data_IF_869588768309
#
_entry.id   IF_869588768309
#
_cell.length_a   1.000
_cell.length_b   1.000
_cell.length_c   1.000
_cell.angle_alpha   90.00
_cell.angle_beta   90.00
_cell.angle_gamma   90.00
#
_symmetry.space_group_name_H-M   'P 1'
#
loop_
_entity.id
_entity.type
_entity.pdbx_description
1 polymer ?
#
# COMPACT_ATOMS: atom_id res chain seq x y z
N UNK A 1 -25.99 4.78 10.62
CA UNK A 1 -24.94 4.77 10.49
C UNK A 1 -24.29 3.76 11.03
N UNK A 2 -23.67 3.30 10.73
CA UNK A 2 -22.18 2.27 11.55
C UNK A 2 -21.28 3.71 11.77
N UNK A 3 -20.59 3.36 13.20
CA UNK A 3 -19.49 4.50 13.04
C UNK A 3 -18.24 3.93 12.42
N UNK A 4 -17.24 4.82 11.80
CA UNK A 4 -15.50 4.64 11.23
C UNK A 4 -14.91 3.36 11.94
N UNK A 5 -14.92 3.55 13.12
CA UNK A 5 -14.51 2.98 14.28
C UNK A 5 -14.83 1.16 14.13
N UNK A 6 -16.39 1.40 14.04
CA UNK A 6 -16.67 -0.15 14.04
C UNK A 6 -16.65 -0.89 12.62
N UNK A 7 -16.28 0.06 11.79
CA UNK A 7 -15.39 -1.07 10.51
C UNK A 7 -14.28 -1.76 10.33
N UNK A 8 -13.34 -0.46 10.83
CA UNK A 8 -12.21 -1.39 11.07
C UNK A 8 -11.95 -2.69 12.42
N UNK A 9 -12.80 -2.49 13.31
CA UNK A 9 -12.87 -4.02 13.83
C UNK A 9 -13.87 -5.12 13.58
N UNK A 10 -14.60 -4.36 12.18
CA UNK A 10 -15.63 -5.92 11.40
C UNK A 10 -14.42 -6.17 10.37
N UNK A 11 -13.66 -4.80 9.71
CA UNK A 11 -12.29 -5.57 8.93
C UNK A 11 -11.53 -6.59 9.50
N UNK A 12 -11.10 -6.12 10.67
CA UNK A 12 -9.97 -7.15 11.33
C UNK A 12 -10.55 -8.74 11.48
N UNK A 13 -11.85 -8.48 11.88
CA UNK A 13 -12.32 -10.11 12.33
C UNK A 13 -12.32 -10.96 10.76
N UNK A 14 -13.31 -10.11 9.84
CA UNK A 14 -12.68 -10.55 8.61
C UNK A 14 -11.38 -11.36 8.10
N UNK A 15 -10.74 -10.63 8.47
CA UNK A 15 -9.89 -11.36 7.88
C UNK A 15 -8.84 -12.27 8.31
N UNK A 16 -9.16 -11.92 10.16
CA UNK A 16 -8.99 -13.60 10.92
C UNK A 16 -9.34 -14.29 10.23
N UNK A 17 -11.01 -14.58 9.83
CA UNK A 17 -11.83 -15.56 9.50
C UNK A 17 -11.32 -15.86 8.21
N UNK A 18 -11.04 -14.72 7.37
CA UNK A 18 -10.65 -15.31 5.53
C UNK A 18 -8.79 -15.97 5.62
N UNK A 19 -8.42 -15.37 6.83
CA UNK A 19 -6.86 -15.93 6.89
C UNK A 19 -6.91 -17.78 7.02
N UNK A 20 -7.69 -17.93 8.24
CA UNK A 20 -7.94 -19.01 8.61
C UNK A 20 -8.66 -20.11 7.33
N UNK A 21 -9.03 -19.43 6.50
CA UNK A 21 -9.67 -19.92 5.49
C UNK A 21 -9.02 -19.80 3.98
N UNK A 22 -7.79 -18.96 4.05
CA UNK A 22 -7.40 -19.06 2.90
C UNK A 22 -7.38 -18.10 1.72
N UNK A 23 -8.45 -17.60 2.12
CA UNK A 23 -9.26 -16.55 1.13
C UNK A 23 -8.51 -14.97 1.54
N UNK A 24 -7.69 -15.04 1.96
CA UNK A 24 -7.79 -13.32 2.42
C UNK A 24 -7.21 -12.56 1.28
N UNK A 25 -6.06 -13.00 0.62
CA UNK A 25 -5.07 -12.67 -0.82
C UNK A 25 -6.23 -12.27 -1.88
N UNK A 26 -7.07 -13.59 -2.12
CA UNK A 26 -8.36 -13.12 -2.90
C UNK A 26 -8.96 -11.95 -2.89
N UNK A 27 -9.72 -11.80 -1.33
CA UNK A 27 -10.25 -10.89 -0.92
C UNK A 27 -9.54 -9.57 -1.24
N UNK A 28 -8.17 -9.27 -1.17
CA UNK A 28 -7.66 -8.42 -0.82
C UNK A 28 -7.56 -7.98 -3.13
N UNK A 29 -7.11 -9.09 -3.96
CA UNK A 29 -7.33 -8.87 -5.16
C UNK A 29 -9.01 -8.15 -5.68
N UNK A 30 -9.70 -8.51 -5.12
CA UNK A 30 -10.95 -7.92 -5.25
C UNK A 30 -11.10 -6.46 -4.96
N UNK A 31 -10.41 -6.17 -3.99
CA UNK A 31 -10.58 -5.16 -3.37
C UNK A 31 -9.83 -3.88 -4.32
N UNK A 32 -8.75 -4.84 -5.07
CA UNK A 32 -8.00 -3.94 -5.95
C UNK A 32 -8.92 -3.40 -7.34
N UNK A 33 -9.43 -4.46 -7.65
CA UNK A 33 -9.98 -4.45 -8.93
C UNK A 33 -11.47 -3.65 -8.70
N UNK A 34 -11.85 -3.38 -7.34
CA UNK A 34 -12.88 -2.49 -7.30
C UNK A 34 -12.37 -0.88 -7.47
N UNK A 35 -11.27 -0.65 -6.49
CA UNK A 35 -10.18 0.77 -6.63
C UNK A 35 -9.71 1.59 -7.71
N UNK A 36 -10.23 0.33 -9.38
CA UNK A 36 -9.81 0.74 -10.56
C UNK A 36 -10.77 1.79 -10.90
N UNK A 37 -12.19 1.79 -9.96
CA UNK A 37 -13.02 2.46 -10.47
C UNK A 37 -12.95 4.11 -9.75
N UNK A 38 -12.10 4.27 -8.97
CA UNK A 38 -11.43 5.48 -8.23
C UNK A 38 -9.86 5.81 -8.57
N UNK A 39 -9.23 5.32 -8.92
CA UNK A 39 -7.60 5.26 -9.16
C UNK A 39 -7.46 4.96 -10.05
N UNK A 40 -8.11 4.28 -11.22
CA UNK A 40 -6.86 3.61 -12.32
C UNK A 40 -6.65 4.79 -13.65
N UNK A 41 -8.08 5.66 -13.49
CA UNK A 41 -8.01 6.97 -14.65
C UNK A 41 -6.97 8.04 -13.86
N UNK A 42 -7.12 8.52 -12.97
CA UNK A 42 -6.58 8.94 -12.25
C UNK A 42 -5.24 8.59 -12.38
N UNK A 43 -4.17 8.00 -11.75
CA UNK A 43 -3.35 7.35 -11.73
C UNK A 43 -2.35 7.50 -13.04
N UNK A 44 -3.39 7.10 -14.25
CA UNK A 44 -2.73 6.38 -15.43
C UNK A 44 -2.63 8.25 -16.30
N UNK A 45 -3.52 9.13 -16.53
CA UNK A 45 -3.44 10.51 -16.94
C UNK A 45 -2.61 11.06 -16.19
N UNK A 46 -2.55 11.40 -15.10
CA UNK A 46 -1.90 12.15 -14.37
C UNK A 46 -0.58 12.23 -13.55
N UNK A 47 -0.40 10.72 -13.51
CA UNK A 47 0.85 9.66 -12.83
C UNK A 47 1.13 10.10 -11.95
N UNK A 48 2.18 10.63 -11.16
CA UNK A 48 3.15 10.17 -9.90
C UNK A 48 2.09 11.82 -8.88
N UNK A 49 1.99 12.74 -9.96
CA UNK A 49 0.56 13.71 -9.24
C UNK A 49 -0.32 13.25 -9.07
N UNK A 50 -1.31 12.80 -9.55
CA UNK A 50 -2.64 12.37 -9.75
C UNK A 50 -2.61 11.29 -8.38
N UNK A 51 -1.60 10.63 -8.31
CA UNK A 51 -1.20 9.31 -7.61
C UNK A 51 -1.00 10.46 -5.58
N UNK A 52 -0.06 11.30 -5.85
CA UNK A 52 0.25 12.48 -4.69
C UNK A 52 -1.15 12.96 -4.05
N UNK A 53 -2.23 13.76 -5.18
CA UNK A 53 -3.47 14.00 -4.98
C UNK A 53 -4.52 13.06 -4.55
N UNK A 54 -4.12 11.45 -4.81
CA UNK A 54 -5.02 10.97 -4.47
C UNK A 54 -5.15 10.74 -2.59
N UNK A 55 -3.60 10.45 -2.66
CA UNK A 55 -3.06 9.81 -1.34
C UNK A 55 -3.34 11.33 -0.25
N UNK A 56 -2.82 12.26 -0.50
CA UNK A 56 -2.90 13.58 0.21
C UNK A 56 -4.39 14.06 0.35
N UNK A 57 -5.48 13.85 -0.06
CA UNK A 57 -6.94 13.97 -0.20
C UNK A 57 -6.89 13.10 0.98
N UNK A 58 -7.05 11.53 1.01
CA UNK A 58 -6.76 10.57 1.88
C UNK A 58 -6.73 10.43 3.59
N UNK A 59 -4.80 11.38 3.15
CA UNK A 59 -4.40 11.95 4.37
C UNK A 59 -4.81 12.74 5.17
N UNK A 60 -5.99 13.67 4.78
CA UNK A 60 -6.61 14.73 5.40
C UNK A 60 -7.64 14.03 6.30
N UNK A 61 -8.47 13.16 4.91
CA UNK A 61 -10.08 12.59 5.49
C UNK A 61 -9.64 11.82 6.57
N UNK A 62 -8.80 10.95 6.63
CA UNK A 62 -8.70 9.83 7.90
C UNK A 62 -7.74 10.52 8.98
N UNK A 63 -7.27 11.56 8.76
CA UNK A 63 -6.52 12.54 9.65
C UNK A 63 -4.96 11.42 9.86
N UNK A 64 -4.65 10.79 8.55
CA UNK A 64 -3.19 10.33 8.76
C UNK A 64 -2.19 11.20 9.01
N UNK A 65 -1.34 10.43 9.89
CA UNK A 65 0.45 11.16 10.20
C UNK A 65 0.84 10.64 9.22
N UNK A 66 1.10 11.08 7.84
CA UNK A 66 1.60 10.62 6.59
C UNK A 66 2.92 11.61 6.50
N UNK A 67 3.80 11.78 5.74
CA UNK A 67 4.66 12.28 4.97
C UNK A 67 4.57 12.06 3.78
N UNK A 68 4.40 12.87 2.67
CA UNK A 68 4.70 12.29 1.22
C UNK A 68 6.11 13.55 0.59
N UNK A 69 6.38 12.77 -0.11
CA UNK A 69 7.28 13.58 -1.04
C UNK A 69 7.39 13.03 -2.47
N UNK A 70 6.97 14.17 -3.36
CA UNK A 70 6.64 14.06 -5.08
C UNK A 70 8.18 14.43 -5.18
N UNK A 71 9.38 13.89 -6.23
CA UNK A 71 9.78 13.75 -7.00
C UNK A 71 9.70 13.93 -8.49
N UNK A 72 10.46 14.05 -9.62
CA UNK A 72 9.98 14.31 -10.98
C UNK A 72 10.22 12.53 -10.99
N UNK A 73 10.90 11.30 -10.58
CA UNK A 73 10.24 9.95 -11.14
C UNK A 73 10.34 9.03 -10.07
N UNK A 74 10.17 9.28 -8.34
CA UNK A 74 9.72 8.60 -7.30
C UNK A 74 8.43 9.85 -6.59
N UNK A 75 7.52 8.65 -6.31
CA UNK A 75 6.49 9.47 -5.23
C UNK A 75 6.84 8.56 -3.74
N UNK A 76 7.48 9.15 -3.02
CA UNK A 76 7.59 8.68 -1.19
C UNK A 76 6.29 8.92 -0.48
N UNK A 77 5.99 7.86 0.49
CA UNK A 77 5.19 7.98 1.50
C UNK A 77 5.27 7.15 2.72
N UNK A 78 5.41 7.76 4.17
CA UNK A 78 5.97 7.48 4.88
C UNK A 78 4.85 7.31 6.00
N UNK A 79 4.60 6.69 6.48
CA UNK A 79 3.30 6.50 7.67
C UNK A 79 3.82 6.32 8.56
N UNK A 80 3.48 7.60 9.80
CA UNK A 80 4.29 7.38 11.04
C UNK A 80 3.38 6.96 11.92
N UNK A 81 2.33 7.25 11.90
CA UNK A 81 0.80 6.62 12.67
C UNK A 81 -0.27 6.64 11.58
N UNK A 82 -0.42 5.22 10.73
CA UNK A 82 -1.35 4.57 10.41
C UNK A 82 -3.18 4.19 11.31
N UNK A 83 -3.90 5.09 11.06
CA UNK A 83 -4.99 5.11 11.66
C UNK A 83 -6.00 3.92 11.61
N UNK A 84 -5.86 3.17 10.52
CA UNK A 84 -6.87 1.60 10.83
C UNK A 84 -5.64 0.63 12.11
N UNK A 85 -4.79 0.58 11.51
CA UNK A 85 -3.99 -0.07 12.49
C UNK A 85 -3.77 0.40 14.20
N UNK A 86 -3.78 1.67 14.17
CA UNK A 86 -4.03 2.44 15.64
C UNK A 86 -5.29 1.84 16.39
N UNK A 87 -6.30 1.92 15.45
CA UNK A 87 -7.94 1.25 15.96
C UNK A 87 -8.14 -0.37 15.90
N UNK A 88 -7.28 -1.05 15.44
CA UNK A 88 -7.10 -2.28 15.35
C UNK A 88 -6.19 -2.94 16.72
N UNK A 89 -5.20 -2.19 17.39
CA UNK A 89 -4.52 -2.01 18.40
C UNK A 89 -5.50 -1.84 19.59
N UNK A 90 -6.29 -0.47 18.93
CA UNK A 90 -7.08 -0.24 20.55
C UNK A 90 -8.12 -0.35 20.34
N UNK A 91 -8.76 -1.68 20.56
CA UNK A 91 -9.71 -2.43 20.68
C UNK A 91 -9.94 -3.77 21.33
N UNK A 92 -10.79 -4.23 21.56
CA UNK A 92 -11.70 -5.34 21.95
C UNK A 92 -11.03 -6.54 21.61
N UNK A 93 -11.02 -6.69 20.16
CA UNK A 93 -10.43 -7.89 19.63
C UNK A 93 -8.77 -8.14 19.32
N UNK A 94 -8.59 -9.80 19.35
CA UNK A 94 -6.99 -10.03 19.25
C UNK A 94 -6.63 -9.18 17.48
N UNK A 95 -5.93 -8.22 17.24
CA UNK A 95 -5.40 -8.03 15.83
C UNK A 95 -5.32 -9.67 15.06
N UNK A 96 -5.42 -9.22 13.87
CA UNK A 96 -5.39 -10.58 12.26
C UNK A 96 -3.20 -10.14 12.30
N UNK A 97 -2.56 -11.05 12.59
CA UNK A 97 -1.13 -10.88 12.42
C UNK A 97 -0.83 -10.31 10.61
N UNK A 98 -1.82 -10.73 9.76
CA UNK A 98 -2.10 -10.44 8.39
C UNK A 98 -2.58 -9.06 8.21
N UNK A 99 -3.28 -8.37 8.93
CA UNK A 99 -3.75 -7.09 8.50
C UNK A 99 -3.09 -6.21 8.21
N UNK A 100 -2.02 -5.69 7.82
CA UNK A 100 -1.34 -4.71 7.11
C UNK A 100 -0.74 -5.39 5.73
N UNK A 101 -1.06 -6.27 5.43
CA UNK A 101 -1.00 -6.54 3.97
C UNK A 101 -2.14 -6.23 3.34
N UNK A 102 -3.71 -6.03 3.29
CA UNK A 102 -4.43 -5.45 2.80
C UNK A 102 -3.95 -4.49 1.78
N UNK A 103 -2.81 -3.51 2.81
CA UNK A 103 -2.57 -1.95 1.65
C UNK A 103 -1.78 -2.45 0.41
N UNK A 104 -0.61 -3.21 1.01
CA UNK A 104 0.39 -3.97 -0.42
C UNK A 104 -0.56 -4.57 -1.86
N UNK A 105 -1.72 -5.42 -0.72
CA UNK A 105 -2.46 -6.75 -1.24
C UNK A 105 -3.45 -5.72 -2.35
N UNK A 106 -4.09 -4.96 -2.27
CA UNK A 106 -4.62 -3.78 -3.26
C UNK A 106 -3.87 -2.81 -3.85
N UNK A 107 -2.95 -2.22 -3.18
CA UNK A 107 -1.88 -1.09 -3.84
C UNK A 107 -0.90 -1.46 -5.15
N UNK A 108 -0.28 -2.60 -5.06
CA UNK A 108 0.62 -3.22 -5.95
C UNK A 108 -0.22 -3.50 -7.12
N UNK A 109 -1.08 -4.56 -7.67
CA UNK A 109 -1.79 -4.90 -8.61
C UNK A 109 -2.09 -3.63 -9.25
N UNK A 110 -3.24 -2.80 -8.75
CA UNK A 110 -3.42 -1.37 -9.36
C UNK A 110 -2.29 -0.81 -9.96
N UNK A 111 -1.40 -0.15 -9.07
CA UNK A 111 0.09 0.14 -9.88
C UNK A 111 0.82 -0.45 -10.79
N UNK A 112 0.86 -1.65 -10.70
CA UNK A 112 1.60 -2.60 -11.80
C UNK A 112 -0.02 -2.62 -13.45
N UNK A 113 -0.88 -2.27 -13.19
CA UNK A 113 -1.76 -1.25 -14.08
C UNK A 113 -1.34 -0.38 -15.18
N UNK A 114 -1.07 0.43 -13.84
CA UNK A 114 -1.16 1.76 -14.02
C UNK A 114 0.43 2.16 -15.19
N UNK A 115 1.42 0.52 -14.79
CA UNK A 115 2.76 0.50 -15.43
C UNK A 115 4.46 0.98 -14.31
N UNK A 116 3.28 1.43 -13.03
CA UNK A 116 4.27 2.08 -12.35
C UNK A 116 4.72 1.13 -10.83
N UNK A 117 6.45 0.90 -10.84
CA UNK A 117 7.03 0.37 -9.63
C UNK A 117 7.01 0.73 -8.56
N UNK A 118 6.24 -0.46 -7.46
CA UNK A 118 6.30 0.01 -5.97
C UNK A 118 7.30 -1.18 -5.35
N UNK A 119 8.14 -0.71 -4.26
CA UNK A 119 8.37 -1.20 -3.01
C UNK A 119 8.08 -0.66 -1.74
N UNK A 120 7.08 -1.63 -1.13
CA UNK A 120 6.55 -1.50 0.06
C UNK A 120 7.18 -2.53 1.11
N UNK A 121 7.22 -1.40 2.29
CA UNK A 121 8.11 -1.84 3.60
C UNK A 121 6.85 -1.58 4.51
N UNK A 122 6.28 -2.93 5.27
CA UNK A 122 5.53 -2.81 6.13
C UNK A 122 5.87 -2.73 8.07
N UNK A 123 7.56 -2.37 7.64
CA UNK A 123 8.32 -2.37 8.99
C UNK A 123 8.56 -2.96 9.97
N UNK A 124 6.92 -2.95 10.55
CA UNK A 124 6.66 -4.19 11.69
C UNK A 124 4.94 -4.41 11.52
N UNK A 125 4.56 -5.23 11.94
CA UNK A 125 3.30 -5.98 11.93
C UNK A 125 2.25 -4.92 12.95
N UNK A 126 3.23 -4.78 14.19
CA UNK A 126 2.48 -4.83 15.57
C UNK A 126 2.40 -2.87 15.97
N UNK A 127 3.57 -2.28 14.21
CA UNK A 127 3.61 -0.93 14.81
C UNK A 127 2.81 -0.13 13.80
N UNK A 128 2.21 0.91 13.86
CA UNK A 128 1.55 1.72 13.07
C UNK A 128 2.34 2.16 12.04
N UNK A 129 3.18 2.01 11.13
CA UNK A 129 4.07 2.60 10.82
C UNK A 129 4.16 1.51 9.05
N UNK A 130 4.42 2.34 8.00
CA UNK A 130 4.80 1.91 6.83
C UNK A 130 5.32 2.79 5.90
N UNK A 131 6.01 2.32 4.81
CA UNK A 131 6.59 3.14 3.95
C UNK A 131 6.10 2.52 2.11
N UNK A 132 6.05 3.43 1.72
CA UNK A 132 5.92 3.27 -0.05
C UNK A 132 6.47 3.68 -0.84
N UNK A 133 7.44 3.56 -1.74
CA UNK A 133 7.91 4.00 -2.72
C UNK A 133 7.22 3.76 -3.92
N UNK A 134 6.90 4.07 -4.57
CA UNK A 134 6.75 4.17 -5.95
C UNK A 134 7.75 5.06 -7.59
N UNK A 135 7.70 4.48 -8.40
CA UNK A 135 8.73 5.13 -9.44
C UNK A 135 8.21 4.66 -10.37
N UNK A 136 8.50 5.54 -11.17
CA UNK A 136 8.29 5.58 -13.03
C UNK A 136 9.45 4.50 -13.74
N UNK A 137 10.35 4.06 -12.92
CA UNK A 137 11.57 3.30 -13.63
C UNK A 137 11.28 2.12 -12.91
N UNK A 138 11.46 0.84 -13.41
CA UNK A 138 12.16 -0.16 -12.69
C UNK A 138 13.10 -0.63 -12.00
N UNK A 139 14.18 0.00 -12.81
CA UNK A 139 15.69 0.23 -12.26
C UNK A 139 16.00 0.65 -11.25
N UNK A 140 15.47 2.03 -10.93
CA UNK A 140 15.34 2.98 -9.84
C UNK A 140 14.50 1.97 -8.47
N UNK A 141 13.03 1.60 -9.17
CA UNK A 141 12.94 0.37 -8.04
C UNK A 141 13.07 -0.73 -7.10
N UNK A 142 13.98 -1.15 -8.46
CA UNK A 142 15.20 -2.65 -8.04
C UNK A 142 15.72 -2.32 -6.97
N UNK A 143 17.13 -0.78 -7.51
CA UNK A 143 17.87 -0.63 -6.15
C UNK A 143 17.51 0.02 -4.96
N UNK A 144 16.33 0.66 -4.81
CA UNK A 144 15.62 0.98 -3.74
C UNK A 144 15.08 -0.49 -3.03
N UNK A 145 14.39 -1.48 -3.72
CA UNK A 145 14.35 -2.86 -3.24
C UNK A 145 15.64 -3.38 -2.51
N UNK A 146 16.82 -3.28 -3.15
CA UNK A 146 18.34 -4.31 -2.79
C UNK A 146 18.49 -3.28 -1.77
N UNK A 147 18.91 -2.20 -1.82
CA UNK A 147 19.20 -1.07 -0.54
C UNK A 147 18.45 -1.00 0.72
N UNK A 148 17.03 -1.96 0.61
CA UNK A 148 16.10 -1.66 1.62
C UNK A 148 16.95 -3.65 2.82
N UNK A 149 16.97 -4.31 1.13
CA UNK A 149 17.03 -5.57 1.89
C UNK A 149 18.46 -5.52 2.68
N UNK A 150 19.04 -5.03 2.17
CA UNK A 150 20.71 -4.86 2.79
C UNK A 150 21.27 -3.75 3.74
N UNK A 151 20.01 -3.27 4.03
CA UNK A 151 19.93 -2.76 5.10
C UNK A 151 19.33 -3.73 6.71
N UNK A 152 19.35 -5.16 6.37
CA UNK A 152 18.95 -5.90 7.01
C UNK A 152 17.47 -6.07 7.68
N UNK A 153 16.24 -5.47 7.08
CA UNK A 153 14.92 -5.65 6.63
C UNK A 153 14.53 -7.04 6.72
N UNK A 154 13.76 -7.29 7.21
CA UNK A 154 13.09 -8.89 7.14
C UNK A 154 12.49 -8.46 5.60
N UNK A 155 12.89 -9.38 4.53
CA UNK A 155 12.06 -9.91 3.65
C UNK A 155 10.54 -9.93 3.54
N UNK A 156 10.53 -10.64 4.64
CA UNK A 156 8.57 -11.28 5.05
C UNK A 156 8.09 -10.01 5.46
N UNK A 157 7.96 -9.05 5.44
CA UNK A 157 7.63 -7.25 5.97
C UNK A 157 7.79 -6.24 4.25
N UNK A 158 8.80 -7.16 3.33
CA UNK A 158 8.93 -6.36 2.28
C UNK A 158 7.56 -6.37 1.35
N UNK A 159 7.18 -5.88 0.35
CA UNK A 159 6.29 -5.96 -1.33
C UNK A 159 6.73 -5.84 -1.92
N UNK A 160 6.75 -6.10 -3.38
CA UNK A 160 7.04 -5.42 -4.45
C UNK A 160 5.98 -5.69 -5.86
N UNK A 161 5.99 -4.98 -6.78
CA UNK A 161 4.78 -5.39 -8.06
C UNK A 161 5.74 -6.14 -9.15
N UNK A 162 7.19 -5.79 -9.01
CA UNK A 162 8.55 -6.19 -10.50
C UNK A 162 8.05 -7.29 -11.36
N UNK A 163 6.90 -8.70 -10.33
CA UNK A 163 6.74 -9.19 -11.25
C UNK A 163 5.04 -9.02 -12.21
N UNK A 164 4.49 -8.44 -11.69
CA UNK A 164 3.34 -7.93 -11.96
C UNK A 164 3.52 -7.20 -13.38
N UNK A 165 4.52 -6.11 -13.34
CA UNK A 165 4.69 -5.00 -14.00
C UNK A 165 5.18 -5.98 -15.72
N UNK A 166 5.99 -6.55 -15.40
CA UNK A 166 6.74 -7.39 -17.11
C UNK A 166 7.90 -6.51 -17.64
N UNK A 167 7.53 -6.46 -18.75
CA UNK A 167 8.35 -5.26 -19.64
C UNK A 167 7.63 -3.92 -19.46
N UNK A 168 6.68 -3.81 -19.26
CA UNK A 168 5.94 -2.23 -19.35
C UNK A 168 6.17 -1.15 -18.80
N UNK A 169 7.57 -1.38 -17.61
CA UNK A 169 8.21 -0.01 -17.43
C UNK A 169 7.81 1.07 -17.87
N UNK A 170 7.57 2.24 -17.58
CA UNK A 170 7.54 3.43 -18.56
C UNK A 170 8.84 3.84 -18.81
N UNK A 171 9.76 4.20 -19.50
CA UNK A 171 11.18 4.57 -19.83
C UNK A 171 10.93 5.97 -19.20
N UNK A 172 11.86 6.20 -18.70
CA UNK A 172 11.74 7.86 -17.64
C UNK A 172 11.92 8.44 -18.85
N UNK A 173 11.01 9.46 -19.53
CA UNK A 173 11.31 10.32 -20.28
C UNK A 173 12.23 11.35 -19.72
N UNK A 174 13.39 11.35 -20.90
CA UNK A 174 14.60 11.98 -21.09
C UNK A 174 14.16 13.28 -20.64
#
# INVERSE_FOLDING_TARGET
MIPSDHFVRFYNEVFQFLDEKGGLEEYYREISRHQELHCLKIFTENGLQGMYDYWEHIRIEENCDMEMELGRNKLALHMRKCPSLSKVLDNDAAPCEKYCDHCPGWVLPLLAKCGYACVYDLVDRAAPQCRMSIFTCLEEARKCWNDLLASGRDPSLCRNNFKALGKKSKTAAR
#
